data_IF_585217272471
#
_entry.id   IF_585217272471
#
_cell.length_a   1.000
_cell.length_b   1.000
_cell.length_c   1.000
_cell.angle_alpha   90.00
_cell.angle_beta   90.00
_cell.angle_gamma   90.00
#
_symmetry.space_group_name_H-M   'P 1'
#
loop_
_entity.id
_entity.type
_entity.pdbx_description
1 polymer ?
#
# COMPACT_ATOMS: atom_id res chain seq x y z
N UNK A 1 -15.36 13.49 2.73
CA UNK A 1 -14.81 13.02 1.77
C UNK A 1 -14.24 11.68 2.62
N UNK A 2 -14.29 11.25 4.03
CA UNK A 2 -13.72 10.14 4.64
C UNK A 2 -14.36 8.92 4.29
N UNK A 3 -14.50 8.26 3.33
CA UNK A 3 -15.08 6.67 3.12
C UNK A 3 -14.70 6.10 2.00
N UNK A 4 -13.35 5.94 2.03
CA UNK A 4 -12.75 5.42 1.11
C UNK A 4 -12.29 4.14 2.37
N UNK A 5 -12.45 2.49 1.50
CA UNK A 5 -12.84 1.60 2.60
C UNK A 5 -11.31 0.09 2.05
N UNK A 6 -10.37 1.21 1.38
CA UNK A 6 -9.24 0.91 1.00
C UNK A 6 -8.96 1.72 -0.52
N UNK A 7 -7.81 0.87 -0.59
CA UNK A 7 -7.06 1.79 -1.91
C UNK A 7 -6.81 1.10 -2.85
N UNK A 8 -7.09 0.61 -4.08
CA UNK A 8 -6.32 0.23 -5.12
C UNK A 8 -5.45 0.71 -6.38
N UNK A 9 -4.29 0.49 -6.60
CA UNK A 9 -3.34 1.58 -7.56
C UNK A 9 -2.84 0.66 -8.62
N UNK A 10 -3.05 0.93 -9.60
CA UNK A 10 -2.52 0.45 -10.49
C UNK A 10 -1.23 0.53 -11.30
N UNK A 11 -0.57 0.31 -11.96
CA UNK A 11 0.75 0.85 -12.75
C UNK A 11 0.97 2.03 -12.95
N UNK A 12 1.75 3.17 -12.71
CA UNK A 12 1.69 4.62 -13.65
C UNK A 12 2.85 4.90 -13.51
N UNK A 13 3.16 6.27 -13.49
CA UNK A 13 4.07 7.35 -13.49
C UNK A 13 4.39 7.86 -12.15
N UNK A 14 4.53 9.57 -11.39
CA UNK A 14 5.23 10.05 -10.69
C UNK A 14 3.87 10.23 -10.16
N UNK A 15 2.42 10.92 -10.46
CA UNK A 15 1.50 11.27 -10.14
C UNK A 15 1.34 9.68 -8.99
N UNK A 16 0.91 8.23 -9.63
CA UNK A 16 0.14 7.54 -9.18
C UNK A 16 1.48 7.16 -7.93
N UNK A 17 2.63 7.08 -8.02
CA UNK A 17 3.75 6.92 -7.17
C UNK A 17 3.22 8.28 -5.46
N UNK A 18 3.38 9.26 -5.87
CA UNK A 18 2.99 10.09 -5.36
C UNK A 18 1.87 10.14 -4.31
N UNK A 19 0.67 9.73 -5.18
CA UNK A 19 -0.81 9.43 -4.53
C UNK A 19 -0.46 7.80 -3.31
N UNK A 20 0.46 6.95 -3.67
CA UNK A 20 0.65 5.49 -3.31
C UNK A 20 1.44 5.62 -2.15
N UNK A 21 2.69 7.01 -2.06
CA UNK A 21 3.28 7.12 -0.68
C UNK A 21 2.49 8.40 0.23
N UNK A 22 1.84 9.49 -0.31
CA UNK A 22 1.13 9.89 0.63
C UNK A 22 0.29 9.12 1.68
N UNK A 23 -0.36 8.45 0.52
CA UNK A 23 -1.32 7.15 1.67
C UNK A 23 -0.20 6.68 2.81
N UNK A 24 0.55 5.77 2.20
CA UNK A 24 1.36 4.64 2.88
C UNK A 24 2.06 5.67 4.41
N UNK A 25 2.21 6.97 3.85
CA UNK A 25 2.68 7.97 5.26
C UNK A 25 1.68 8.28 5.92
N UNK A 26 0.24 8.65 5.42
CA UNK A 26 -0.51 9.13 6.23
C UNK A 26 -1.15 7.68 7.19
N UNK A 27 -1.25 6.55 6.74
CA UNK A 27 -1.70 5.54 7.69
C UNK A 27 -0.52 5.25 8.57
N UNK A 28 1.04 5.12 8.22
CA UNK A 28 2.31 5.44 9.24
C UNK A 28 2.04 6.27 10.38
N UNK A 29 1.82 7.39 9.93
CA UNK A 29 2.00 8.52 11.34
C UNK A 29 0.31 8.17 11.70
N UNK A 30 -0.77 7.74 11.55
CA UNK A 30 -1.52 7.73 12.32
C UNK A 30 -2.71 8.67 12.12
N UNK A 31 -2.04 9.23 10.75
CA UNK A 31 -3.24 10.44 10.34
C UNK A 31 -4.57 10.02 9.09
N UNK A 32 -4.38 8.73 9.06
CA UNK A 32 -5.74 8.11 8.71
C UNK A 32 -5.70 6.87 8.79
N UNK A 33 -6.57 6.09 9.20
CA UNK A 33 -7.35 4.88 9.66
C UNK A 33 -6.62 4.19 8.62
N UNK A 34 -6.54 2.84 9.19
CA UNK A 34 -5.75 1.92 8.81
C UNK A 34 -6.56 1.71 7.82
N UNK A 35 -6.62 1.35 6.21
CA UNK A 35 -7.30 1.12 5.19
C UNK A 35 -6.40 -0.04 4.28
N UNK A 36 -6.97 -1.10 3.77
CA UNK A 36 -5.92 -2.31 2.66
C UNK A 36 -5.32 -0.90 1.54
N UNK A 37 -4.43 -0.41 1.26
CA UNK A 37 -3.65 -0.30 0.60
C UNK A 37 -3.19 -1.67 -0.60
N UNK A 38 -3.55 -1.31 -1.48
CA UNK A 38 -3.36 -2.72 -2.59
C UNK A 38 -2.47 -2.08 -3.84
N UNK A 39 -1.70 -2.45 -4.05
CA UNK A 39 -0.87 -2.29 -4.90
C UNK A 39 -1.04 -3.81 -6.69
N UNK A 40 -1.75 -3.67 -7.78
CA UNK A 40 -1.88 -4.12 -9.14
C UNK A 40 -0.79 -4.11 -9.66
N UNK A 41 -0.21 -5.22 -10.17
CA UNK A 41 0.22 -5.43 -11.35
C UNK A 41 1.70 -5.75 -10.85
N UNK A 42 1.71 -6.73 -9.98
CA UNK A 42 3.26 -7.69 -9.18
C UNK A 42 4.36 -6.84 -10.08
N UNK A 43 4.31 -7.60 -11.27
CA UNK A 43 5.96 -7.12 -12.32
C UNK A 43 5.96 -5.59 -11.94
N UNK A 44 5.44 -4.96 -11.84
CA UNK A 44 5.34 -3.50 -12.00
C UNK A 44 6.02 -3.29 -10.76
N UNK A 45 5.47 -3.35 -9.96
CA UNK A 45 5.64 -2.64 -7.83
C UNK A 45 6.80 -3.28 -7.71
N UNK A 46 7.52 -4.79 -7.84
CA UNK A 46 8.31 -5.57 -7.59
C UNK A 46 9.96 -5.16 -7.05
N UNK A 47 9.73 -4.04 -8.40
CA UNK A 47 11.31 -3.07 -7.96
C UNK A 47 11.29 -2.37 -6.97
N UNK A 48 9.76 -1.91 -6.71
CA UNK A 48 9.63 -0.54 -5.79
C UNK A 48 10.12 -1.04 -4.18
N UNK A 49 9.25 -2.64 -4.63
CA UNK A 49 9.24 -3.64 -3.06
C UNK A 49 10.24 -3.57 -2.60
N UNK A 50 11.69 -4.37 -3.51
CA UNK A 50 12.88 -4.38 -3.33
C UNK A 50 13.13 -3.14 -2.87
N UNK A 51 13.17 -1.95 -3.28
CA UNK A 51 13.70 -0.64 -3.08
C UNK A 51 13.43 -0.68 -1.54
N UNK A 52 11.98 -0.80 -0.85
CA UNK A 52 11.30 -0.35 0.31
C UNK A 52 12.35 -1.11 1.30
N UNK A 53 12.77 -3.02 0.96
CA UNK A 53 13.13 -3.62 1.75
C UNK A 53 14.73 -3.00 1.88
N UNK A 54 15.47 -3.12 0.62
CA UNK A 54 16.76 -3.09 0.71
C UNK A 54 17.12 -2.07 1.26
N UNK A 55 16.45 -0.34 1.00
CA UNK A 55 16.76 0.81 1.09
C UNK A 55 16.33 1.16 2.18
N UNK A 56 15.09 1.04 2.20
CA UNK A 56 14.37 2.24 3.66
C UNK A 56 14.69 1.26 5.13
N UNK A 57 14.10 0.00 4.78
CA UNK A 57 13.57 -1.09 6.13
C UNK A 57 15.12 -1.19 6.38
N UNK A 58 15.96 -1.76 5.72
CA UNK A 58 17.13 -2.33 6.04
C UNK A 58 18.55 -0.89 6.83
N UNK A 59 18.09 0.15 6.38
CA UNK A 59 18.60 1.16 6.94
C UNK A 59 17.86 1.73 8.20
N UNK A 60 17.16 1.20 8.56
CA UNK A 60 16.12 1.54 9.19
C UNK A 60 15.47 3.51 9.18
N UNK A 61 15.27 3.61 8.06
CA UNK A 61 14.22 4.33 8.05
C UNK A 61 12.96 4.62 7.79
N UNK A 62 12.55 3.41 7.87
CA UNK A 62 11.16 2.64 8.25
C UNK A 62 11.23 2.04 9.30
N UNK A 63 10.05 1.55 10.23
CA UNK A 63 10.17 0.53 11.32
C UNK A 63 9.90 -0.57 10.76
N UNK A 64 10.05 -1.67 11.57
CA UNK A 64 9.44 -2.98 10.92
C UNK A 64 8.25 -3.20 11.23
N UNK A 65 7.50 -3.69 10.09
CA UNK A 65 6.11 -3.92 9.56
C UNK A 65 5.85 -2.91 8.81
N UNK A 66 6.17 -1.58 8.60
CA UNK A 66 6.31 -0.68 7.51
C UNK A 66 6.06 -1.39 6.23
N UNK A 67 6.95 -2.16 5.93
CA UNK A 67 6.60 -2.81 4.59
C UNK A 67 5.36 -3.55 4.03
N UNK A 68 4.83 -3.57 5.20
CA UNK A 68 3.06 -4.29 5.37
C UNK A 68 2.19 -3.62 5.33
N UNK A 69 2.36 -2.52 5.29
CA UNK A 69 1.06 -1.36 5.03
C UNK A 69 0.34 -1.44 3.71
N UNK A 70 1.48 -2.10 2.67
CA UNK A 70 0.19 -2.27 1.28
C UNK A 70 0.60 -4.07 1.26
N UNK A 71 -0.22 -4.47 -0.10
CA UNK A 71 -0.28 -5.12 -0.37
C UNK A 71 -0.24 -5.69 -1.72
N UNK A 72 0.88 -6.34 -2.59
CA UNK A 72 0.85 -6.32 -3.74
C UNK A 72 0.33 -7.46 -4.53
N UNK A 73 -0.67 -7.67 -5.14
CA UNK A 73 -1.75 -8.63 -5.86
C UNK A 73 -2.07 -8.45 -7.21
N UNK A 74 -2.44 -9.20 -8.07
CA UNK A 74 -2.84 -9.33 -9.34
C UNK A 74 -3.98 -10.39 -9.23
N UNK A 75 -4.45 -11.02 -8.42
CA UNK A 75 -5.90 -12.05 -7.93
C UNK A 75 -6.60 -11.18 -7.39
N UNK A 76 -7.52 -10.86 -8.23
CA UNK A 76 -9.03 -10.15 -7.96
C UNK A 76 -9.88 -10.75 -6.59
N UNK A 77 -9.81 -11.79 -6.34
CA UNK A 77 -10.28 -12.61 -5.51
C UNK A 77 -9.91 -11.90 -3.93
N UNK A 78 -8.89 -11.87 -3.80
CA UNK A 78 -7.85 -11.29 -2.67
C UNK A 78 -7.86 -9.90 -2.30
N UNK A 79 -8.02 -9.43 -3.61
CA UNK A 79 -8.38 -7.68 -4.11
C UNK A 79 -9.81 -7.61 -3.08
N UNK A 80 -10.73 -8.23 -3.10
CA UNK A 80 -12.56 -8.57 -2.99
C UNK A 80 -12.22 -8.19 -1.27
N UNK A 81 -11.62 -9.99 -1.30
CA UNK A 81 -11.62 -10.07 0.38
C UNK A 81 -11.10 -8.96 1.08
N UNK A 82 -10.09 -8.60 0.51
CA UNK A 82 -9.38 -7.58 1.89
C UNK A 82 -10.27 -6.19 1.51
N UNK A 83 -10.80 -5.70 1.09
CA UNK A 83 -11.53 -4.84 0.60
C UNK A 83 -12.99 -4.84 1.91
N UNK A 84 -13.30 -6.20 1.37
CA UNK A 84 -14.71 -5.92 2.51
C UNK A 84 -14.98 -6.63 3.71
N UNK A 85 -13.13 -7.45 4.10
CA UNK A 85 -13.05 -7.17 5.24
C UNK A 85 -12.95 -5.78 6.31
N UNK A 86 -12.27 -5.05 5.37
CA UNK A 86 -12.27 -3.56 5.95
C UNK A 86 -13.59 -2.86 6.24
N UNK A 87 -14.23 -3.53 5.19
CA UNK A 87 -15.91 -2.80 5.40
C UNK A 87 -16.52 -3.06 6.87
N UNK A 88 -16.63 -4.20 6.66
CA UNK A 88 -16.85 -5.52 7.89
C UNK A 88 -16.48 -5.25 9.36
N UNK A 89 -15.37 -4.44 9.51
CA UNK A 89 -14.74 -3.85 10.89
C UNK A 89 -15.34 -3.01 11.03
#
# INVERSE_FOLDING_TARGET
TFYAHGFVCFPGGFGTLDEVFEIITLIQTGKMAPVPVILVGKKFWKDMDKFIHKQLLKRKLISYGDEQLYTITDDFNTIHRLINRSYNS
#
